data_IF_064659295715
#
_entry.id   IF_064659295715
#
_cell.length_a   1.000
_cell.length_b   1.000
_cell.length_c   1.000
_cell.angle_alpha   90.00
_cell.angle_beta   90.00
_cell.angle_gamma   90.00
#
_symmetry.space_group_name_H-M   'P 1'
#
loop_
_entity.id
_entity.type
_entity.pdbx_description
1 polymer ?
#
# COMPACT_ATOMS: atom_id res chain seq x y z
N UNK A 1 16.33 -9.79 -4.03
CA UNK A 1 15.57 -8.34 -3.69
C UNK A 1 15.62 -8.25 -2.35
N UNK A 2 15.88 -7.02 -2.38
CA UNK A 2 15.76 -6.27 -0.66
C UNK A 2 14.47 -5.67 -0.43
N UNK A 3 14.20 -6.14 0.56
CA UNK A 3 12.82 -5.57 1.12
C UNK A 3 13.07 -4.66 2.32
N UNK A 4 12.59 -3.44 2.43
CA UNK A 4 12.60 -2.41 3.30
C UNK A 4 11.14 -2.27 3.87
N UNK A 5 10.79 -2.72 5.46
CA UNK A 5 9.58 -2.51 6.50
C UNK A 5 10.04 -2.06 6.98
N UNK A 6 8.95 -0.84 6.88
CA UNK A 6 9.36 0.44 7.72
C UNK A 6 8.28 0.31 9.18
N UNK A 7 8.88 0.46 10.03
CA UNK A 7 8.60 0.23 11.46
C UNK A 7 7.96 1.57 12.24
N UNK A 8 6.73 1.80 12.15
CA UNK A 8 6.32 2.91 13.62
C UNK A 8 6.18 2.47 14.61
N UNK A 9 5.82 3.49 15.75
CA UNK A 9 5.38 2.71 16.85
C UNK A 9 4.24 2.36 16.90
N UNK A 10 4.08 1.36 17.07
CA UNK A 10 3.02 0.74 17.36
C UNK A 10 2.49 0.06 15.92
N UNK A 11 3.60 -0.20 15.28
CA UNK A 11 3.64 -1.59 13.73
C UNK A 11 3.31 -2.61 14.91
N UNK A 12 2.53 -3.95 14.23
CA UNK A 12 2.27 -4.87 14.77
C UNK A 12 2.64 -6.35 13.73
N UNK A 13 2.23 -5.23 12.42
CA UNK A 13 2.52 -6.72 11.44
C UNK A 13 4.07 -6.48 10.17
N UNK A 14 4.88 -5.98 11.18
CA UNK A 14 6.38 -5.69 10.63
C UNK A 14 6.67 -6.63 10.86
N UNK A 15 6.59 -7.54 11.67
CA UNK A 15 7.66 -8.65 11.73
C UNK A 15 7.04 -10.06 10.86
N UNK A 16 5.66 -9.81 10.62
CA UNK A 16 4.98 -10.94 10.09
C UNK A 16 5.39 -11.01 8.31
N UNK A 17 5.22 -8.90 8.07
CA UNK A 17 6.13 -8.55 6.54
C UNK A 17 7.64 -8.94 6.54
N UNK A 18 8.17 -9.02 8.00
CA UNK A 18 9.70 -9.11 7.60
C UNK A 18 9.43 -11.00 7.34
N UNK A 19 9.12 -11.43 8.31
CA UNK A 19 8.72 -13.24 8.06
C UNK A 19 8.65 -14.13 6.54
N UNK A 20 7.51 -13.08 5.92
CA UNK A 20 7.53 -13.82 4.84
C UNK A 20 8.18 -13.30 3.47
N UNK A 21 9.19 -12.59 3.68
CA UNK A 21 10.34 -11.80 2.64
C UNK A 21 11.24 -12.10 3.18
N UNK A 22 11.83 -12.73 4.04
CA UNK A 22 13.15 -13.47 4.60
C UNK A 22 12.87 -14.85 4.49
N UNK A 23 12.25 -15.21 5.29
CA UNK A 23 11.55 -17.00 5.41
C UNK A 23 10.73 -17.37 4.58
N UNK A 24 10.14 -17.03 3.54
CA UNK A 24 9.16 -17.62 2.95
C UNK A 24 9.41 -17.66 1.60
N UNK A 25 9.98 -15.97 1.19
CA UNK A 25 10.53 -15.67 0.05
C UNK A 25 12.09 -16.01 -0.17
N UNK A 26 12.44 -16.08 1.12
CA UNK A 26 14.28 -16.00 1.12
C UNK A 26 15.02 -15.01 0.57
N UNK A 27 14.33 -13.80 0.66
CA UNK A 27 14.90 -12.86 0.47
C UNK A 27 15.80 -12.04 1.19
N UNK A 28 16.70 -11.02 1.12
CA UNK A 28 16.98 -9.65 2.01
C UNK A 28 15.59 -9.22 2.51
N UNK A 29 15.67 -8.90 3.72
CA UNK A 29 14.51 -7.90 4.35
C UNK A 29 15.61 -6.79 5.49
N UNK A 30 15.01 -5.95 5.39
CA UNK A 30 15.23 -5.20 6.72
C UNK A 30 14.21 -4.37 6.85
N UNK A 31 13.89 -4.17 8.34
CA UNK A 31 12.84 -3.32 9.58
C UNK A 31 13.77 -1.79 9.47
N UNK A 32 13.48 -1.08 9.06
CA UNK A 32 13.79 0.75 8.93
C UNK A 32 12.95 1.17 9.67
N UNK A 33 13.38 2.07 10.93
CA UNK A 33 12.90 2.18 12.11
C UNK A 33 12.34 4.11 11.14
N UNK A 34 11.34 4.03 11.70
CA UNK A 34 10.15 5.55 11.51
C UNK A 34 11.11 6.89 11.19
N UNK A 35 11.83 7.01 11.91
CA UNK A 35 13.25 8.06 12.49
C UNK A 35 14.28 8.05 11.29
N UNK A 36 14.40 6.88 10.61
CA UNK A 36 15.52 7.02 9.76
C UNK A 36 15.10 8.24 8.19
N UNK A 37 16.20 8.38 7.72
CA UNK A 37 16.26 9.13 6.70
C UNK A 37 16.58 8.21 5.38
N UNK A 38 16.81 6.89 5.12
CA UNK A 38 17.38 6.74 4.21
C UNK A 38 16.46 4.69 4.07
N UNK A 39 16.32 4.42 3.27
CA UNK A 39 15.47 3.25 2.75
C UNK A 39 16.82 2.36 2.54
N UNK A 40 17.93 2.49 2.76
CA UNK A 40 19.12 2.17 2.41
C UNK A 40 18.99 1.64 0.27
N UNK A 41 19.28 0.14 0.04
CA UNK A 41 19.13 -0.19 -1.10
C UNK A 41 18.54 -1.59 -0.95
N UNK A 42 16.90 -0.77 -1.01
CA UNK A 42 15.57 -1.21 -0.91
C UNK A 42 14.80 -1.52 -2.52
N UNK A 43 14.94 -2.69 -3.37
CA UNK A 43 13.99 -2.44 -4.22
C UNK A 43 12.51 -2.63 -4.04
N UNK A 44 11.73 -2.85 -2.67
CA UNK A 44 10.70 -2.79 -2.23
C UNK A 44 10.36 -2.22 -0.88
N UNK A 45 8.75 -1.53 -0.67
CA UNK A 45 8.65 -0.82 0.25
C UNK A 45 7.77 -1.39 0.82
N UNK A 46 8.06 -1.61 2.00
CA UNK A 46 6.48 -2.19 2.59
C UNK A 46 6.39 -1.33 4.11
N UNK A 47 4.65 -0.83 3.71
CA UNK A 47 4.12 -0.01 5.07
C UNK A 47 3.45 -1.13 5.59
N UNK A 48 3.95 -1.88 6.55
CA UNK A 48 2.99 -2.49 7.46
C UNK A 48 1.65 -2.17 8.09
N UNK A 49 0.80 -2.67 8.61
CA UNK A 49 -0.37 -3.03 9.79
C UNK A 49 0.33 -2.84 10.39
N UNK A 50 -0.77 -2.41 11.39
CA UNK A 50 -0.81 -1.74 12.55
C UNK A 50 -1.48 -0.84 13.35
N UNK A 51 -1.12 -0.23 14.38
CA UNK A 51 -1.66 1.03 15.19
C UNK A 51 -0.65 1.94 15.33
N UNK A 52 -0.47 2.84 14.04
CA UNK A 52 0.91 3.29 13.95
C UNK A 52 0.40 5.03 14.58
N UNK A 53 1.16 5.22 15.76
CA UNK A 53 1.28 6.45 16.72
C UNK A 53 0.09 6.06 17.85
N UNK A 54 -0.49 4.81 17.52
CA UNK A 54 -1.96 4.53 18.57
C UNK A 54 -3.02 4.79 17.72
N UNK A 55 -2.89 5.53 16.66
CA UNK A 55 -4.00 5.79 15.86
C UNK A 55 -4.30 7.18 16.19
N UNK A 56 -3.63 8.52 16.86
CA UNK A 56 -3.74 9.63 17.68
C UNK A 56 -4.60 10.40 16.36
N UNK A 57 -5.47 11.16 16.13
CA UNK A 57 -6.24 11.99 16.01
C UNK A 57 -6.78 10.92 14.38
N UNK A 58 -6.27 10.19 13.93
CA UNK A 58 -7.06 9.19 13.23
C UNK A 58 -5.74 8.54 12.09
N UNK A 59 -6.32 7.58 11.93
CA UNK A 59 -5.20 6.44 11.49
C UNK A 59 -4.42 6.61 10.08
N UNK A 60 -2.64 6.68 10.72
CA UNK A 60 -1.91 7.03 9.63
C UNK A 60 -1.25 8.62 9.83
N UNK A 61 -2.53 9.33 10.47
CA UNK A 61 -2.33 10.92 10.32
C UNK A 61 -0.58 11.48 10.96
N UNK A 62 -0.60 10.76 11.84
CA UNK A 62 1.18 11.21 12.45
C UNK A 62 2.39 10.53 11.57
N UNK A 63 1.81 9.40 11.42
CA UNK A 63 3.04 8.69 10.85
C UNK A 63 3.04 8.92 9.51
N UNK A 64 2.57 10.10 8.58
CA UNK A 64 2.92 10.47 7.50
C UNK A 64 3.59 11.57 7.50
N UNK A 65 4.28 11.95 8.63
CA UNK A 65 5.04 12.97 9.10
C UNK A 65 6.50 12.44 9.47
N UNK A 66 6.43 10.80 9.37
CA UNK A 66 7.51 10.21 10.12
C UNK A 66 9.18 10.66 9.14
N UNK A 67 9.98 10.87 9.40
CA UNK A 67 11.40 11.55 8.64
C UNK A 67 11.47 9.70 7.19
N UNK A 68 11.23 8.89 7.76
CA UNK A 68 11.22 7.76 6.65
C UNK A 68 10.17 8.09 5.47
N UNK A 69 8.95 8.60 5.85
CA UNK A 69 8.07 9.02 4.62
C UNK A 69 8.74 9.75 3.68
N UNK A 70 9.83 10.80 3.77
CA UNK A 70 10.13 11.71 2.27
C UNK A 70 10.29 10.78 1.49
N UNK A 71 11.71 9.46 2.22
CA UNK A 71 11.98 8.72 1.28
C UNK A 71 11.24 8.06 0.26
N UNK A 72 10.29 7.23 1.25
CA UNK A 72 9.63 6.68 0.64
C UNK A 72 8.34 7.53 -0.48
N UNK A 73 8.05 8.25 -0.35
CA UNK A 73 7.43 9.62 -1.31
C UNK A 73 8.17 9.66 -2.62
N UNK A 74 9.89 9.56 -2.56
CA UNK A 74 10.83 9.57 -3.28
C UNK A 74 11.29 8.77 -4.43
N UNK A 75 11.36 7.31 -3.14
CA UNK A 75 11.51 6.53 -3.87
C UNK A 75 9.84 5.49 -4.80
N UNK A 76 9.22 6.19 -3.94
CA UNK A 76 7.71 6.05 -4.90
C UNK A 76 7.70 7.16 -6.37
N UNK A 77 7.99 8.09 -6.48
CA UNK A 77 8.19 9.21 -7.45
C UNK A 77 9.29 8.92 -8.26
N UNK A 78 10.52 7.74 -8.56
CA UNK A 78 11.00 7.20 -8.97
C UNK A 78 10.89 5.68 -9.68
N UNK A 79 9.18 5.20 -9.41
CA UNK A 79 8.80 4.25 -9.73
C UNK A 79 8.88 2.86 -8.93
N UNK A 80 9.76 3.15 -7.81
CA UNK A 80 10.11 2.50 -6.89
C UNK A 80 8.68 1.77 -6.13
N UNK A 81 8.60 0.05 -6.27
CA UNK A 81 7.34 -0.37 -5.53
C UNK A 81 7.55 -0.31 -4.15
N UNK A 82 5.67 0.52 -3.97
CA UNK A 82 5.70 0.84 -2.04
C UNK A 82 4.13 -0.06 -2.20
N UNK A 83 3.96 -0.94 -1.30
CA UNK A 83 3.44 -1.72 -0.85
C UNK A 83 2.48 -1.19 0.69
N UNK A 84 1.05 -0.65 1.05
CA UNK A 84 0.90 -0.52 2.22
C UNK A 84 -0.18 -1.17 2.49
N UNK A 85 -0.43 -2.03 3.44
CA UNK A 85 -1.27 -3.27 4.30
C UNK A 85 -1.52 -2.58 5.35
N UNK A 86 -2.92 -2.64 5.33
CA UNK A 86 -3.86 -2.17 6.58
C UNK A 86 -3.57 -0.68 7.15
N UNK A 87 -2.71 -0.45 7.88
CA UNK A 87 -2.39 0.89 8.48
C UNK A 87 -1.63 1.44 7.55
N UNK A 88 -0.47 0.37 6.83
CA UNK A 88 0.35 1.03 5.86
C UNK A 88 -0.68 1.69 4.49
N UNK A 89 -1.43 0.90 4.11
CA UNK A 89 -2.58 1.70 3.23
C UNK A 89 -2.97 3.27 3.47
N UNK A 90 -3.59 3.07 4.91
CA UNK A 90 -3.73 4.61 5.60
C UNK A 90 -3.03 5.12 5.63
N UNK A 91 -1.46 4.95 5.83
CA UNK A 91 -0.52 5.72 5.87
C UNK A 91 -0.63 6.64 4.75
N UNK A 92 -0.39 5.74 3.53
CA UNK A 92 -0.12 6.08 2.03
C UNK A 92 -1.72 7.27 1.64
N UNK A 93 -2.41 6.75 1.82
CA UNK A 93 -3.52 7.89 1.87
C UNK A 93 -3.47 9.29 2.39
N UNK A 94 -3.17 9.06 3.89
CA UNK A 94 -2.74 10.39 4.77
C UNK A 94 -1.01 11.41 4.34
N UNK A 95 -0.52 10.39 3.50
CA UNK A 95 0.75 11.32 2.89
C UNK A 95 0.41 11.68 1.30
N UNK A 96 -0.88 10.99 0.92
CA UNK A 96 -1.45 11.85 -0.44
C UNK A 96 -0.75 10.98 -1.67
N UNK A 97 -0.11 10.13 -1.60
CA UNK A 97 0.71 8.78 -2.49
C UNK A 97 -0.89 8.01 -2.96
N UNK A 98 -1.81 7.93 -2.51
CA UNK A 98 -2.83 7.56 -3.08
C UNK A 98 -4.19 8.42 -2.89
N UNK A 99 -5.36 8.37 -3.47
CA UNK A 99 -6.22 9.48 -3.42
C UNK A 99 -7.54 8.54 -2.63
N UNK A 100 -8.14 9.79 -1.97
CA UNK A 100 -9.04 9.09 -0.96
C UNK A 100 -9.20 9.09 0.47
N UNK A 101 -9.72 8.87 1.22
CA UNK A 101 -9.47 8.31 2.63
C UNK A 101 -10.07 7.04 3.77
N UNK A 102 -9.42 6.60 4.48
CA UNK A 102 -10.10 5.72 5.51
C UNK A 102 -10.73 6.49 6.31
N UNK A 103 -12.24 5.85 6.30
CA UNK A 103 -13.45 5.98 7.61
C UNK A 103 -13.23 4.72 8.14
N UNK A 104 -14.14 4.96 9.42
CA UNK A 104 -14.74 4.12 10.27
C UNK A 104 -15.64 3.30 9.98
N UNK A 105 -15.73 1.38 10.20
CA UNK A 105 -16.17 1.03 9.47
C UNK A 105 -17.74 1.13 9.64
N UNK A 106 -18.38 0.64 8.66
CA UNK A 106 -20.00 1.48 8.59
C UNK A 106 -20.72 0.85 10.15
N UNK A 107 -20.03 -0.64 10.79
CA UNK A 107 -20.74 -1.28 11.52
C UNK A 107 -20.23 -0.06 13.08
N UNK A 108 -19.29 0.29 12.86
CA UNK A 108 -18.30 1.05 14.41
C UNK A 108 -17.88 -0.16 15.14
N UNK A 109 -17.40 -1.60 14.82
CA UNK A 109 -16.92 -2.82 15.12
C UNK A 109 -15.74 -2.91 14.22
N UNK A 110 -14.47 -3.34 15.39
CA UNK A 110 -13.14 -3.61 14.78
C UNK A 110 -14.42 -5.30 13.94
N UNK A 111 -13.46 -5.49 13.15
CA UNK A 111 -14.10 -6.38 12.05
C UNK A 111 -12.73 -7.36 12.41
N UNK A 112 -12.29 -8.71 12.39
CA UNK A 112 -11.08 -9.64 12.70
C UNK A 112 -11.58 -10.96 12.18
N UNK A 113 -11.41 -11.32 10.53
CA UNK A 113 -12.02 -12.11 9.77
C UNK A 113 -11.48 -12.51 8.94
N UNK A 114 -11.51 -13.84 8.27
CA UNK A 114 -10.96 -14.16 6.88
C UNK A 114 -12.27 -13.65 5.69
N UNK A 115 -11.88 -13.33 5.13
CA UNK A 115 -12.92 -12.95 3.64
C UNK A 115 -12.23 -13.14 2.57
N UNK A 116 -12.83 -12.83 1.25
CA UNK A 116 -12.27 -12.73 -0.17
C UNK A 116 -12.35 -11.81 -1.11
N UNK A 117 -11.40 -11.53 -1.65
CA UNK A 117 -11.07 -10.22 -2.91
C UNK A 117 -10.92 -10.71 -3.55
N UNK A 118 -10.90 -10.22 -4.44
CA UNK A 118 -11.33 -10.48 -6.27
C UNK A 118 -10.25 -9.61 -7.02
N UNK A 119 -9.06 -10.10 -7.36
CA UNK A 119 -8.08 -9.50 -8.35
C UNK A 119 -8.66 -8.74 -9.60
N UNK A 120 -8.55 -7.25 -9.22
CA UNK A 120 -9.05 -6.54 -10.46
C UNK A 120 -8.65 -6.42 -11.74
N UNK A 121 -6.90 -6.13 -11.27
CA UNK A 121 -6.08 -5.60 -11.71
C UNK A 121 -4.77 -6.31 -11.80
N UNK A 122 -4.10 -6.95 -13.01
CA UNK A 122 -3.04 -7.76 -12.81
C UNK A 122 -1.57 -7.38 -13.53
N UNK A 123 -1.74 -5.56 -13.16
CA UNK A 123 -0.83 -4.76 -14.10
C UNK A 123 -0.18 -3.62 -13.25
N UNK A 124 0.32 -4.15 -11.86
CA UNK A 124 1.10 -3.70 -10.70
C UNK A 124 2.01 -5.00 -10.37
N UNK A 125 3.04 -4.33 -9.89
CA UNK A 125 4.06 -4.88 -9.10
C UNK A 125 3.59 -6.18 -8.00
N UNK A 126 2.67 -5.91 -7.51
CA UNK A 126 1.99 -6.87 -6.91
C UNK A 126 0.62 -7.50 -6.95
N UNK A 127 0.84 -7.72 -8.37
CA UNK A 127 -0.46 -8.64 -8.87
C UNK A 127 0.08 -9.71 -10.42
N UNK A 128 1.24 -9.34 -10.56
CA UNK A 128 1.82 -9.88 -11.97
C UNK A 128 1.76 -11.50 -12.04
N UNK A 129 1.93 -11.67 -10.79
CA UNK A 129 1.73 -13.52 -10.04
C UNK A 129 0.06 -14.53 -10.64
N UNK A 130 -0.56 -13.08 -10.09
CA UNK A 130 -2.31 -13.09 -9.97
C UNK A 130 -2.51 -13.25 -11.57
N UNK A 131 -3.86 -14.27 -11.86
CA UNK A 131 -4.84 -14.04 -12.87
C UNK A 131 -5.94 -13.16 -12.65
N UNK A 132 -6.56 -12.38 -14.00
CA UNK A 132 -7.39 -11.25 -14.11
C UNK A 132 -8.67 -12.29 -13.10
N UNK A 133 -9.64 -11.39 -12.20
CA UNK A 133 -10.50 -12.37 -11.68
C UNK A 133 -10.31 -13.15 -10.62
N UNK A 134 -8.88 -13.57 -10.30
CA UNK A 134 -8.81 -14.44 -9.15
C UNK A 134 -9.22 -13.83 -7.60
N UNK A 135 -9.88 -14.83 -7.11
CA UNK A 135 -10.15 -14.62 -5.71
C UNK A 135 -9.08 -15.37 -4.82
N UNK A 136 -8.83 -14.37 -3.90
CA UNK A 136 -7.45 -15.03 -2.84
C UNK A 136 -8.75 -14.74 -1.50
N UNK A 137 -8.28 -15.64 -0.33
CA UNK A 137 -8.97 -15.35 0.71
C UNK A 137 -7.53 -15.17 1.76
N UNK A 138 -8.10 -14.11 2.63
CA UNK A 138 -7.17 -13.12 3.07
C UNK A 138 -7.71 -12.76 4.52
N UNK A 139 -7.25 -12.56 5.66
CA UNK A 139 -7.92 -11.79 6.75
C UNK A 139 -7.77 -10.30 6.86
N UNK A 140 -8.61 -9.91 7.36
CA UNK A 140 -8.63 -8.75 7.75
C UNK A 140 -8.63 -8.14 9.33
N UNK A 141 -7.94 -6.90 9.86
CA UNK A 141 -7.92 -6.39 11.22
C UNK A 141 -8.46 -5.18 11.05
N UNK A 142 -9.22 -4.68 11.57
CA UNK A 142 -9.22 -3.49 11.50
C UNK A 142 -10.41 -2.48 12.16
N UNK A 143 -10.45 -1.08 12.89
CA UNK A 143 -11.94 -0.76 12.86
C UNK A 143 -12.23 0.78 12.16
N UNK A 144 -10.91 1.07 11.29
CA UNK A 144 -10.92 2.06 9.91
C UNK A 144 -11.01 1.04 8.83
N UNK A 145 -11.77 0.61 8.42
CA UNK A 145 -11.34 0.19 6.89
C UNK A 145 -12.05 0.48 5.66
N UNK A 146 -13.12 1.16 5.75
CA UNK A 146 -14.41 2.05 5.08
C UNK A 146 -13.32 2.78 4.02
N UNK A 147 -12.82 2.44 2.64
CA UNK A 147 -12.60 3.63 1.83
C UNK A 147 -13.54 4.59 1.45
N UNK A 148 -13.04 5.59 1.53
CA UNK A 148 -14.24 6.74 1.08
C UNK A 148 -12.85 7.42 -0.36
N UNK A 149 -13.97 7.84 -1.37
CA UNK A 149 -13.26 8.82 -1.60
C UNK A 149 -14.50 10.13 -2.51
N UNK A 150 -14.44 11.04 -2.83
CA UNK A 150 -15.72 11.95 -3.98
C UNK A 150 -16.04 11.30 -4.90
N UNK A 151 -16.89 11.57 -6.12
CA UNK A 151 -17.27 10.47 -6.77
C UNK A 151 -16.49 10.80 -7.93
N UNK A 152 -15.58 11.98 -8.49
CA UNK A 152 -15.23 12.37 -9.33
C UNK A 152 -13.96 11.06 -9.41
N UNK A 153 -13.43 11.22 -8.58
CA UNK A 153 -12.16 10.64 -7.81
C UNK A 153 -12.08 8.39 -7.77
N UNK A 154 -13.51 8.75 -7.22
CA UNK A 154 -14.20 6.99 -7.61
C UNK A 154 -14.20 6.67 -9.06
N UNK A 155 -14.63 7.94 -9.72
CA UNK A 155 -15.21 7.25 -11.09
C UNK A 155 -13.84 7.58 -11.81
N UNK A 156 -12.96 8.28 -11.87
CA UNK A 156 -11.08 8.22 -12.37
C UNK A 156 -10.77 6.76 -11.84
N UNK A 157 -10.95 6.91 -10.86
CA UNK A 157 -10.11 5.39 -10.41
C UNK A 157 -10.60 4.08 -10.98
N UNK A 158 -11.92 3.94 -11.35
CA UNK A 158 -12.79 3.02 -12.05
C UNK A 158 -12.44 3.13 -13.76
N UNK A 159 -12.53 4.14 -14.02
CA UNK A 159 -11.75 4.03 -15.79
C UNK A 159 -10.80 3.48 -16.14
N UNK A 160 -10.02 4.56 -14.98
CA UNK A 160 -8.64 4.27 -15.33
C UNK A 160 -7.87 2.62 -14.60
N UNK A 161 -8.52 1.82 -14.37
CA UNK A 161 -8.27 0.68 -13.59
C UNK A 161 -7.61 0.40 -12.56
N UNK A 162 -7.80 1.66 -11.90
CA UNK A 162 -7.11 1.93 -10.31
C UNK A 162 -7.10 0.94 -9.48
N UNK A 163 -8.87 0.69 -9.27
CA UNK A 163 -8.88 -0.85 -8.02
C UNK A 163 -8.28 -1.88 -8.23
N UNK A 164 -7.27 -2.19 -7.59
CA UNK A 164 -6.64 -3.53 -7.83
C UNK A 164 -7.63 -4.75 -7.19
N UNK A 165 -8.67 -4.63 -5.99
CA UNK A 165 -9.04 -5.19 -4.81
C UNK A 165 -9.69 -4.87 -4.77
N UNK A 166 -10.98 -6.12 -4.81
CA UNK A 166 -12.47 -6.05 -4.34
C UNK A 166 -12.82 -7.00 -3.55
N UNK A 167 -13.57 -6.43 -2.23
CA UNK A 167 -14.11 -7.41 -1.55
C UNK A 167 -15.63 -8.22 -2.22
N UNK A 168 -15.63 -9.31 -2.07
CA UNK A 168 -16.75 -10.25 -2.84
C UNK A 168 -17.01 -11.41 -1.83
N UNK A 169 -18.02 -11.84 -2.17
CA UNK A 169 -18.50 -13.22 -2.21
C UNK A 169 -17.30 -14.48 -2.32
N UNK A 170 -17.41 -15.78 -1.32
CA UNK A 170 -16.54 -16.78 -1.96
C UNK A 170 -17.07 -17.34 -3.29
N UNK A 171 -18.09 -17.11 -3.88
CA UNK A 171 -18.36 -17.73 -5.81
C UNK A 171 -17.85 -16.28 -6.50
N UNK A 172 -16.93 -15.41 -5.63
CA UNK A 172 -16.63 -13.89 -6.68
C UNK A 172 -17.72 -12.82 -6.80
N UNK A 173 -18.98 -12.71 -6.47
CA UNK A 173 -20.04 -11.54 -6.64
C UNK A 173 -19.50 -10.75 -5.99
N UNK A 174 -19.38 -9.49 -5.61
CA UNK A 174 -19.55 -8.28 -5.65
C UNK A 174 -21.11 -7.82 -5.11
N UNK A 175 -21.25 -8.31 -3.62
CA UNK A 175 -22.69 -7.96 -3.09
C UNK A 175 -21.91 -7.40 -1.95
N UNK A 176 -23.11 -6.44 -1.06
CA UNK A 176 -23.05 -5.79 0.07
C UNK A 176 -22.72 -6.35 1.56
N UNK A 177 -22.94 -8.32 1.29
CA UNK A 177 -23.13 -9.03 2.65
C UNK A 177 -21.00 -9.39 2.51
N UNK A 178 -20.64 -8.82 1.26
CA UNK A 178 -19.87 -9.38 1.15
C UNK A 178 -18.82 -8.05 1.39
N UNK A 179 -19.21 -6.69 1.68
CA UNK A 179 -18.26 -5.49 2.21
C UNK A 179 -18.66 -5.47 3.54
N UNK A 180 -17.49 -6.21 4.39
CA UNK A 180 -17.22 -6.31 5.71
C UNK A 180 -17.14 -4.65 6.53
N UNK A 181 -16.93 -3.57 5.91
CA UNK A 181 -16.56 -2.47 6.18
C UNK A 181 -17.43 -1.24 5.81
N UNK A 182 -18.36 -1.25 4.85
CA UNK A 182 -19.24 -0.77 3.85
C UNK A 182 -17.89 0.66 2.81
N UNK A 183 -17.22 -0.27 2.48
CA UNK A 183 -15.97 0.76 1.33
C UNK A 183 -16.80 0.72 0.42
N UNK A 184 -16.68 1.94 -0.60
CA UNK A 184 -17.14 2.46 -1.59
C UNK A 184 -16.96 1.32 -2.65
N UNK A 185 -18.10 0.80 -3.53
CA UNK A 185 -18.27 -0.27 -4.50
C UNK A 185 -17.23 -1.66 -3.81
N UNK A 186 -17.41 -1.62 -3.02
CA UNK A 186 -16.76 -2.74 -2.09
C UNK A 186 -14.91 -2.84 -2.18
N UNK A 187 -14.30 -1.95 -3.04
CA UNK A 187 -13.11 -1.51 -2.76
C UNK A 187 -12.52 -2.16 -1.59
N UNK A 188 -11.27 -2.98 -1.87
CA UNK A 188 -10.34 -3.58 -1.02
C UNK A 188 -9.41 -2.71 -1.25
N UNK A 189 -9.02 -2.39 -1.99
CA UNK A 189 -7.27 -2.05 -2.34
C UNK A 189 -7.33 -1.03 -3.89
N UNK A 190 -6.29 -0.27 -4.22
CA UNK A 190 -6.38 0.94 -5.37
C UNK A 190 -4.78 1.06 -5.29
N UNK A 191 -4.26 1.19 -6.51
CA UNK A 191 -2.87 1.32 -6.99
C UNK A 191 -3.16 3.04 -7.50
N UNK A 192 -1.81 3.82 -7.24
CA UNK A 192 -1.28 5.03 -7.98
C UNK A 192 -1.62 5.29 -9.30
N UNK A 193 -1.98 6.57 -10.11
CA UNK A 193 -1.58 6.12 -11.70
C UNK A 193 -0.18 5.38 -12.51
N UNK A 194 0.74 6.06 -11.56
CA UNK A 194 1.73 4.57 -12.04
C UNK A 194 2.16 3.39 -11.91
N UNK A 195 0.94 2.81 -10.95
CA UNK A 195 0.69 1.42 -10.63
C UNK A 195 1.65 0.92 -9.90
N UNK A 196 3.06 1.87 -8.95
CA UNK A 196 3.82 1.37 -8.30
C UNK A 196 3.94 1.31 -6.95
N UNK A 197 2.52 2.25 -6.17
CA UNK A 197 1.92 1.92 -5.42
C UNK A 197 0.66 1.94 -4.79
N UNK A 198 0.64 0.93 -4.16
CA UNK A 198 -0.66 -0.07 -4.32
C UNK A 198 -0.97 0.04 -2.58
N UNK A 199 -2.15 0.28 -1.99
CA UNK A 199 -2.50 -0.04 -0.86
C UNK A 199 -3.87 -1.10 -0.79
N UNK A 200 -3.77 -1.93 0.14
CA UNK A 200 -4.90 -2.60 0.72
C UNK A 200 -5.22 -3.22 2.22
N UNK A 201 -6.35 -3.24 2.27
CA UNK A 201 -7.15 -2.94 3.87
C UNK A 201 -6.46 -4.73 4.55
N UNK A 202 -7.25 -5.71 3.17
CA UNK A 202 -6.63 -7.12 4.35
C UNK A 202 -4.84 -7.81 4.40
N UNK A 203 -4.67 -8.16 5.03
CA UNK A 203 -3.59 -8.94 5.23
C UNK A 203 -2.84 -10.23 4.41
N UNK A 204 -2.38 -9.69 3.18
CA UNK A 204 -1.78 -11.01 2.39
C UNK A 204 -0.59 -11.30 3.41
N UNK A 205 0.40 -10.78 4.25
CA UNK A 205 1.50 -11.18 5.17
C UNK A 205 0.72 -12.66 6.13
N UNK A 206 -0.47 -12.09 6.54
CA UNK A 206 -0.71 -13.01 6.95
C UNK A 206 -1.92 -14.39 6.42
N UNK A 207 -1.21 -14.56 5.47
CA UNK A 207 -1.55 -15.97 4.22
C UNK A 207 -0.95 -16.06 3.53
N UNK A 208 0.20 -16.29 3.71
CA UNK A 208 1.37 -16.52 3.05
C UNK A 208 1.57 -18.63 3.43
N UNK A 209 0.93 -18.65 4.18
CA UNK A 209 1.25 -20.06 4.91
C UNK A 209 0.21 -20.89 5.19
N UNK A 210 -0.08 -22.37 4.61
CA UNK A 210 -1.28 -22.76 4.73
C UNK A 210 -1.92 -22.82 6.51
N UNK A 211 -0.28 -23.40 7.36
CA UNK A 211 -0.49 -23.48 8.74
C UNK A 211 -1.34 -22.17 9.72
N UNK A 212 -1.24 -21.14 9.20
CA UNK A 212 -2.26 -19.55 9.64
C UNK A 212 -3.38 -19.87 8.87
N UNK A 213 -3.69 -20.34 7.93
CA UNK A 213 -5.40 -20.91 7.45
C UNK A 213 -5.60 -20.66 5.75
N UNK A 214 -4.85 -19.81 5.48
CA UNK A 214 -4.41 -19.62 3.68
C UNK A 214 -3.22 -19.32 3.16
N UNK A 215 -2.63 -19.53 2.14
CA UNK A 215 -1.50 -19.29 1.28
C UNK A 215 -2.00 -18.44 -0.11
N UNK A 216 -2.58 -17.88 -0.07
CA UNK A 216 -3.42 -16.85 -1.13
C UNK A 216 -2.85 -15.67 -0.96
N UNK A 217 -2.55 -15.30 0.13
CA UNK A 217 -1.25 -13.76 0.44
C UNK A 217 0.06 -13.85 -0.13
N UNK A 218 0.29 -14.82 -0.93
CA UNK A 218 1.77 -15.38 -1.14
C UNK A 218 2.01 -15.00 -2.72
N UNK A 219 0.69 -14.93 -3.35
CA UNK A 219 0.58 -14.38 -4.73
C UNK A 219 1.15 -12.80 -4.93
N UNK A 220 0.51 -12.09 -3.65
CA UNK A 220 0.96 -10.87 -3.93
C UNK A 220 2.49 -10.88 -3.87
N UNK A 221 2.92 -11.34 -3.01
CA UNK A 221 4.69 -11.19 -2.75
C UNK A 221 5.32 -12.00 -3.72
N UNK A 222 4.66 -13.04 -4.26
CA UNK A 222 5.87 -13.73 -5.54
C UNK A 222 5.55 -12.96 -6.96
N UNK A 223 4.94 -11.78 -6.77
CA UNK A 223 4.20 -10.63 -7.86
C UNK A 223 5.46 -9.57 -7.53
N UNK A 224 5.82 -9.47 -6.80
CA UNK A 224 7.32 -8.43 -6.71
C UNK A 224 8.39 -9.02 -7.03
N UNK A 225 8.58 -10.51 -7.36
CA UNK A 225 9.73 -11.28 -7.85
C UNK A 225 10.03 -11.20 -9.48
N UNK A 226 8.56 -10.98 -10.05
CA UNK A 226 8.50 -11.25 -10.95
C UNK A 226 8.90 -9.49 -11.78
N UNK A 227 9.77 -9.41 -12.81
CA UNK A 227 10.26 -8.22 -13.62
C UNK A 227 9.29 -7.35 -14.14
N UNK A 228 9.00 -6.06 -13.97
CA UNK A 228 7.54 -5.48 -14.38
C UNK A 228 8.44 -4.73 -15.66
N UNK A 229 7.98 -4.89 -16.72
CA UNK A 229 8.12 -4.51 -17.81
C UNK A 229 8.01 -2.55 -17.50
N UNK A 230 9.29 -1.73 -17.58
CA UNK A 230 9.07 -0.75 -17.51
C UNK A 230 9.11 0.26 -15.73
N UNK A 231 9.45 -0.68 -14.89
CA UNK A 231 9.50 0.02 -13.63
C UNK A 231 11.29 -0.25 -13.34
N UNK A 232 12.35 1.00 -12.56
CA UNK A 232 13.58 0.66 -13.14
C UNK A 232 13.64 0.20 -11.70
N UNK A 233 14.65 -0.78 -11.90
CA UNK A 233 14.79 -1.37 -9.75
C UNK A 233 15.84 -0.07 -9.39
N UNK A 234 15.70 -0.14 -7.75
CA UNK A 234 16.63 1.05 -7.39
C UNK A 234 17.66 0.96 -7.07
N UNK A 235 18.47 -0.14 -8.08
CA UNK A 235 19.92 0.19 -8.25
C UNK A 235 20.20 1.17 -9.46
N UNK A 236 19.64 1.40 -10.25
CA UNK A 236 19.97 2.34 -11.53
C UNK A 236 19.85 3.77 -11.11
N UNK A 237 19.11 3.98 -9.97
CA UNK A 237 18.99 5.54 -9.66
C UNK A 237 20.49 6.19 -8.96
N UNK A 238 21.43 5.99 -8.87
CA UNK A 238 22.54 6.42 -8.36
C UNK A 238 23.29 7.50 -9.53
N UNK A 239 22.93 7.56 -10.16
CA UNK A 239 23.61 8.44 -11.93
C UNK A 239 22.56 9.68 -12.38
N UNK A 240 22.19 9.74 -11.60
CA UNK A 240 21.17 11.16 -11.96
C UNK A 240 21.87 12.14 -11.39
N UNK A 241 22.81 12.72 -12.19
CA UNK A 241 23.50 14.11 -11.23
C UNK A 241 22.18 15.38 -11.19
N UNK A 242 22.57 16.01 -10.26
CA UNK A 242 21.81 16.91 -10.11
C UNK A 242 21.33 18.17 -11.24
N UNK A 243 21.94 18.39 -12.33
CA UNK A 243 21.66 19.57 -13.00
C UNK A 243 20.30 19.43 -13.64
N UNK A 244 19.68 20.19 -12.95
CA UNK A 244 17.87 20.88 -13.61
C UNK A 244 17.12 21.12 -12.62
N UNK A 245 17.63 22.31 -11.96
CA UNK A 245 16.56 22.97 -10.94
C UNK A 245 17.51 24.06 -10.65
N UNK A 246 17.48 25.11 -11.94
CA UNK A 246 18.43 26.52 -12.13
C UNK A 246 17.20 26.88 -12.87
N UNK A 247 15.65 27.53 -12.64
CA UNK A 247 15.13 28.89 -12.74
C UNK A 247 13.43 28.72 -12.82
N UNK A 248 13.08 29.68 -11.91
CA UNK A 248 12.23 30.10 -11.31
C UNK A 248 11.84 30.91 -9.99
N UNK A 249 13.02 31.63 -9.90
CA UNK A 249 12.85 32.45 -8.76
C UNK A 249 12.67 34.13 -9.19
N UNK A 250 11.43 34.30 -9.70
CA UNK A 250 11.07 35.59 -9.81
C UNK A 250 10.53 36.51 -8.48
N UNK A 251 11.69 37.28 -8.70
CA UNK A 251 11.59 38.67 -7.50
C UNK A 251 10.16 39.63 -7.48
N UNK A 252 9.90 39.46 -6.43
CA UNK A 252 9.16 39.90 -6.21
C UNK A 252 8.93 41.88 -6.20
N UNK A 253 9.01 42.68 -7.10
CA UNK A 253 9.01 43.79 -7.79
C UNK A 253 7.87 44.91 -6.68
N UNK A 254 8.73 45.22 -5.53
CA UNK A 254 8.46 46.44 -4.70
C UNK A 254 7.67 47.87 -5.50
N UNK A 255 6.38 47.57 -5.33
CA UNK A 255 5.72 49.34 -5.74
C UNK A 255 5.41 49.95 -4.35
N UNK A 256 6.53 51.37 -4.44
CA UNK A 256 5.96 52.44 -3.51
C UNK A 256 5.21 53.19 -4.32
N UNK A 257 3.81 53.64 -3.80
CA UNK A 257 2.78 54.39 -3.58
C UNK A 257 2.07 54.79 -2.91
#
# INVERSE_FOLDING_TARGET
>A
MKFAVVVFPGSNCDHDTYHVAKEVLGQEAELIWHKDRSLGRADVVILPGGFAHGDYLRTGAIARFSPIMQEVSKFAAAGGPVLGICNGFQVLLEAGLLPGAMLRNRSLQFRCQFLHVKVEQTNTPFTLASRPGQILKMPIAHGDGNYYAEPDVVSRLERNGQVVFRYVSPAGAVTDEANPNGSLNNIAGICNEARNVVGLMPHPERACELAIGSADGLSIFESILKKTPGVISGAEVSEITPEVFSLAAGSPTVLNK
#
